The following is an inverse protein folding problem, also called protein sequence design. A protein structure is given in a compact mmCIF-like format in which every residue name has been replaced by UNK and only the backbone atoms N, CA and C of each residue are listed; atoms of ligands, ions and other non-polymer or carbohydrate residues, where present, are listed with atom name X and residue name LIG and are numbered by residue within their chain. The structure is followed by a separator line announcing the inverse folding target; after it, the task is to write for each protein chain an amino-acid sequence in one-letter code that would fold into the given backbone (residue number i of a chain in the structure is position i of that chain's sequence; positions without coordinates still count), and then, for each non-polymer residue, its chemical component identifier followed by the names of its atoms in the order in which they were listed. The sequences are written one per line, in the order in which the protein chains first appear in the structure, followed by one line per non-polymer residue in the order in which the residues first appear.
data_IF_556348212740
#
_entry.id   IF_556348212740
#
_cell.length_a   1.000
_cell.length_b   1.000
_cell.length_c   1.000
_cell.angle_alpha   90.00
_cell.angle_beta   90.00
_cell.angle_gamma   90.00
#
_symmetry.space_group_name_H-M   'P 1'
#
loop_
_entity.id
_entity.type
_entity.pdbx_description
1 polymer ?
#
# COMPACT_ATOMS: atom_id res chain seq x y z
N UNK A 1 36.77 1.04 -9.65
CA UNK A 1 35.40 1.23 -9.19
C UNK A 1 35.20 0.63 -7.86
N UNK A 2 35.09 1.83 -6.48
CA UNK A 2 34.90 0.86 -5.23
C UNK A 2 33.42 0.87 -5.28
N UNK A 3 33.59 -0.29 -4.55
CA UNK A 3 32.11 -1.50 -4.22
C UNK A 3 31.64 -0.32 -3.42
N UNK A 4 30.81 0.12 -2.97
CA UNK A 4 30.61 1.22 -1.80
C UNK A 4 29.66 -0.24 -1.03
N UNK A 5 30.08 -0.31 0.15
CA UNK A 5 29.74 -1.25 1.08
C UNK A 5 28.00 -1.07 1.23
N UNK A 6 27.13 -2.01 0.73
CA UNK A 6 25.48 -2.73 0.56
C UNK A 6 24.94 -2.26 1.86
N UNK A 7 26.07 -2.28 3.24
CA UNK A 7 25.13 -1.86 4.65
C UNK A 7 24.99 -0.75 5.08
N UNK A 8 25.95 0.52 4.22
CA UNK A 8 26.18 1.61 4.30
C UNK A 8 25.12 2.21 3.58
N UNK A 9 24.73 2.17 2.46
CA UNK A 9 23.58 2.40 1.84
C UNK A 9 22.47 2.24 2.45
N UNK A 10 22.03 1.07 2.59
CA UNK A 10 20.49 0.68 3.60
C UNK A 10 20.30 1.33 4.66
N UNK A 11 21.84 1.64 5.32
CA UNK A 11 21.58 2.55 6.61
C UNK A 11 21.29 4.06 6.28
N UNK A 12 21.87 4.19 5.50
CA UNK A 12 21.54 6.06 5.11
C UNK A 12 19.88 5.93 4.44
N UNK A 13 19.54 4.92 3.77
CA UNK A 13 18.12 4.70 3.30
C UNK A 13 17.28 5.15 4.27
N UNK A 14 17.49 3.87 5.17
CA UNK A 14 16.60 4.27 6.40
C UNK A 14 16.58 5.61 7.53
N UNK A 15 17.75 6.00 7.14
CA UNK A 15 17.77 7.15 8.23
C UNK A 15 17.12 8.13 7.52
N UNK A 16 17.14 8.30 6.16
CA UNK A 16 16.78 9.38 5.37
C UNK A 16 15.26 9.46 5.27
N UNK A 17 14.33 8.06 5.27
CA UNK A 17 12.99 7.77 5.95
C UNK A 17 12.39 7.85 6.95
N UNK A 18 13.73 8.05 7.67
CA UNK A 18 12.93 8.76 8.87
C UNK A 18 12.73 10.32 9.28
N UNK A 19 13.91 10.43 9.17
CA UNK A 19 14.10 11.72 8.90
C UNK A 19 12.83 12.17 7.85
N UNK A 20 12.43 11.67 6.66
CA UNK A 20 11.54 12.13 6.18
C UNK A 20 9.95 11.98 6.60
N UNK A 21 9.90 10.84 7.08
CA UNK A 21 8.90 10.80 8.40
C UNK A 21 8.29 11.46 9.55
N UNK A 22 9.66 12.41 9.70
CA UNK A 22 9.50 13.26 10.92
C UNK A 22 9.00 14.73 10.08
N UNK A 23 8.95 14.77 9.24
CA UNK A 23 8.40 16.48 8.48
C UNK A 23 7.21 16.59 7.54
N UNK A 24 6.38 17.79 7.94
CA UNK A 24 5.34 17.57 6.55
C UNK A 24 4.11 17.86 7.12
N UNK A 25 3.05 18.50 6.41
CA UNK A 25 1.96 18.83 7.25
C UNK A 25 0.84 17.70 6.23
N UNK A 26 -0.38 17.09 7.11
CA UNK A 26 -1.05 15.94 6.89
C UNK A 26 -1.99 16.17 5.61
N UNK A 27 -1.96 15.12 4.78
CA UNK A 27 -2.88 15.02 4.11
C UNK A 27 -3.14 13.14 4.34
N UNK A 28 -4.79 12.26 3.98
CA UNK A 28 -4.40 11.17 3.99
C UNK A 28 -4.06 10.29 2.91
N UNK A 29 -3.75 9.34 3.09
CA UNK A 29 -2.76 8.48 2.89
C UNK A 29 -3.41 7.88 1.56
N UNK A 30 -2.75 7.42 0.04
CA UNK A 30 -3.84 6.10 -0.41
C UNK A 30 -2.30 5.38 -0.94
N UNK A 31 -2.50 4.20 -0.46
CA UNK A 31 -1.47 3.20 -1.08
C UNK A 31 -1.05 2.77 -2.11
N UNK A 32 -0.26 1.45 -2.49
CA UNK A 32 0.27 1.68 -4.16
C UNK A 32 -0.15 0.12 -4.30
N UNK A 33 -1.03 -0.78 -3.83
CA UNK A 33 -1.54 -1.55 -4.71
C UNK A 33 -3.01 -1.93 -3.68
N UNK A 34 -3.81 -2.17 -4.04
CA UNK A 34 -4.82 -2.12 -3.80
C UNK A 34 -5.36 -0.47 -3.52
N UNK A 35 -7.00 0.11 -3.61
CA UNK A 35 -7.30 1.63 -3.38
C UNK A 35 -7.05 1.87 -1.94
N UNK A 36 -7.05 1.02 -0.88
CA UNK A 36 -7.09 1.74 -0.03
C UNK A 36 -6.05 0.82 1.07
N UNK A 37 -4.91 0.08 0.06
CA UNK A 37 -4.13 -0.77 1.16
C UNK A 37 -2.57 0.26 0.91
N UNK A 38 -1.60 -0.49 1.43
CA UNK A 38 -0.25 -0.18 1.53
C UNK A 38 0.17 -0.84 -0.08
N UNK A 39 1.12 -1.42 0.09
CA UNK A 39 2.23 -2.08 -1.34
C UNK A 39 1.34 -3.19 -1.15
N UNK A 40 1.93 -4.41 -0.28
CA UNK A 40 1.30 -5.83 -0.29
C UNK A 40 0.31 -5.55 0.88
N UNK A 41 0.39 -4.67 2.01
CA UNK A 41 -0.75 -5.00 3.07
C UNK A 41 -1.64 -4.59 3.03
N UNK A 42 -2.71 -4.86 4.06
CA UNK A 42 -3.97 -4.34 4.02
C UNK A 42 -4.27 -3.23 5.10
N UNK A 43 -4.80 -2.28 4.75
CA UNK A 43 -5.33 -1.34 5.90
C UNK A 43 -6.14 -1.83 6.36
N UNK A 44 -7.23 -0.80 7.65
CA UNK A 44 -8.34 -0.24 8.31
C UNK A 44 -8.90 0.52 7.36
N UNK A 45 -8.78 0.93 6.14
CA UNK A 45 -9.36 1.73 5.45
C UNK A 45 -9.99 1.23 4.13
N UNK A 46 -11.30 1.54 3.70
CA UNK A 46 -11.99 1.21 2.45
C UNK A 46 -12.22 2.00 1.83
N UNK A 47 -12.37 2.12 0.17
CA UNK A 47 -12.71 3.47 -0.62
C UNK A 47 -14.33 3.51 -0.24
N UNK A 48 -14.64 4.61 -0.58
CA UNK A 48 -15.87 5.22 -0.15
C UNK A 48 -16.50 4.55 -1.10
N UNK A 49 -18.24 4.72 -0.40
CA UNK A 49 -19.36 4.30 -1.78
C UNK A 49 -19.32 5.00 -2.77
N UNK A 50 -19.25 4.53 -3.97
CA UNK A 50 -19.18 5.01 -5.20
C UNK A 50 -17.91 5.23 -5.96
N UNK A 51 -16.86 5.21 -5.16
CA UNK A 51 -15.57 5.68 -5.61
C UNK A 51 -14.85 4.56 -6.34
N UNK A 52 -13.56 4.85 -7.00
CA UNK A 52 -13.16 3.45 -7.42
C UNK A 52 -11.34 3.86 -7.86
N UNK A 53 -10.19 2.63 -7.93
CA UNK A 53 -9.53 2.91 -8.36
C UNK A 53 -8.84 1.89 -9.50
N UNK A 54 -8.29 2.27 -10.50
CA UNK A 54 -7.21 1.49 -11.48
C UNK A 54 -6.08 1.94 -11.45
N UNK A 55 -5.17 0.45 -11.29
CA UNK A 55 -3.88 0.58 -11.05
C UNK A 55 -3.34 -0.10 -12.08
N UNK A 56 -2.31 0.50 -12.34
CA UNK A 56 -1.27 -0.63 -13.65
C UNK A 56 0.49 -0.33 -13.44
N UNK A 57 0.77 -1.38 -13.15
CA UNK A 57 2.33 -1.71 -12.47
C UNK A 57 2.94 -2.62 -13.33
N UNK A 58 4.36 -2.08 -13.18
CA UNK A 58 5.63 -3.53 -13.88
C UNK A 58 6.70 -3.38 -12.96
N UNK A 59 6.88 -4.72 -12.82
CA UNK A 59 7.92 -5.42 -11.93
C UNK A 59 9.17 -5.23 -12.99
N UNK A 60 10.02 -5.86 -12.25
CA UNK A 60 11.66 -6.88 -12.82
C UNK A 60 11.19 -8.33 -13.33
N UNK A 61 10.56 -8.96 -12.42
CA UNK A 61 9.92 -9.93 -12.87
C UNK A 61 8.63 -10.39 -13.42
N UNK A 62 7.98 -9.53 -13.55
CA UNK A 62 6.54 -10.00 -13.76
C UNK A 62 6.25 -8.93 -14.47
N UNK A 63 5.92 -9.25 -15.78
CA UNK A 63 5.02 -8.46 -17.05
C UNK A 63 4.44 -7.38 -16.75
N UNK A 64 3.42 -7.53 -15.24
CA UNK A 64 2.95 -6.56 -15.15
C UNK A 64 2.01 -7.23 -14.23
N UNK A 65 1.18 -6.04 -13.46
CA UNK A 65 -0.42 -6.37 -12.58
C UNK A 65 -1.18 -4.87 -13.06
N UNK A 66 -2.45 -5.37 -13.36
CA UNK A 66 -3.49 -4.69 -13.56
C UNK A 66 -4.88 -4.86 -12.47
N UNK A 67 -5.34 -3.75 -11.29
CA UNK A 67 -5.83 -3.76 -10.53
C UNK A 67 -7.18 -3.26 -10.77
N UNK A 68 -8.41 -3.07 -10.43
CA UNK A 68 -9.30 -2.48 -9.98
C UNK A 68 -9.83 -2.50 -8.88
N UNK A 69 -10.54 -1.43 -8.21
CA UNK A 69 -10.82 -1.29 -6.86
C UNK A 69 -12.46 -0.55 -6.63
N UNK A 70 -13.48 -0.69 -5.71
CA UNK A 70 -14.70 -0.14 -5.98
C UNK A 70 -14.97 -0.45 -4.79
N UNK A 71 -15.33 0.95 -4.25
CA UNK A 71 -15.81 0.99 -3.06
C UNK A 71 -18.16 1.06 -3.29
N UNK A 72 -18.14 -0.63 -2.74
CA UNK A 72 -19.32 -1.12 -3.41
C UNK A 72 -20.65 -0.14 -2.78
N UNK A 73 -20.13 -0.05 -1.27
CA UNK A 73 -21.41 0.46 -0.60
C UNK A 73 -20.64 0.55 0.79
N UNK A 74 -21.20 1.90 1.50
CA UNK A 74 -20.70 2.34 3.25
C UNK A 74 -19.60 1.08 3.64
N UNK A 75 -18.45 1.33 4.01
CA UNK A 75 -17.64 0.54 4.79
C UNK A 75 -17.20 -0.87 3.92
N UNK A 76 -17.84 -1.33 2.95
CA UNK A 76 -17.58 -2.28 1.68
C UNK A 76 -16.71 -1.98 0.75
N UNK A 77 -15.73 -2.66 0.44
CA UNK A 77 -14.48 -2.54 -0.99
C UNK A 77 -14.40 -3.88 -1.36
N UNK A 78 -14.76 -3.88 -2.61
CA UNK A 78 -14.12 -5.13 -3.94
C UNK A 78 -13.45 -4.66 -4.83
N UNK A 79 -12.70 -5.67 -5.18
CA UNK A 79 -11.29 -5.43 -6.21
C UNK A 79 -10.75 -6.74 -6.94
N UNK A 80 -11.03 -6.31 -7.76
CA UNK A 80 -10.01 -7.92 -8.70
C UNK A 80 -8.86 -7.28 -9.53
N UNK A 81 -7.99 -8.16 -9.38
CA UNK A 81 -6.53 -7.98 -10.16
C UNK A 81 -6.08 -8.99 -11.41
N UNK A 82 -5.71 -8.54 -12.08
CA UNK A 82 -4.97 -9.40 -13.16
C UNK A 82 -2.99 -9.78 -12.96
N UNK A 83 -2.64 -10.44 -12.59
CA UNK A 83 -0.96 -10.08 -12.37
C UNK A 83 -0.57 -11.29 -13.62
N UNK A 84 -0.01 -10.97 -14.84
CA UNK A 84 0.54 -11.37 -15.97
C UNK A 84 1.93 -11.54 -15.33
N UNK A 85 2.24 -12.90 -15.93
CA UNK A 85 3.59 -13.29 -16.11
C UNK A 85 3.99 -14.30 -17.56
N UNK A 86 5.58 -14.32 -17.83
CA UNK A 86 5.54 -14.72 -19.35
C UNK A 86 5.15 -16.43 -19.19
N UNK A 87 4.62 -17.01 -18.27
CA UNK A 87 3.88 -18.28 -18.75
C UNK A 87 2.74 -18.60 -18.26
N UNK A 88 2.10 -17.40 -17.53
CA UNK A 88 0.68 -17.86 -17.04
C UNK A 88 -0.10 -16.36 -16.88
N UNK A 89 -1.50 -15.99 -16.70
CA UNK A 89 -1.91 -14.92 -16.10
C UNK A 89 -2.81 -15.24 -14.83
N UNK A 90 -2.71 -14.83 -14.03
CA UNK A 90 -3.48 -14.97 -12.75
C UNK A 90 -4.72 -14.40 -12.58
N UNK A 91 -5.53 -14.49 -12.41
CA UNK A 91 -7.01 -13.70 -12.13
C UNK A 91 -7.00 -13.96 -10.54
N UNK A 92 -7.45 -12.77 -9.44
CA UNK A 92 -7.43 -13.03 -8.42
C UNK A 92 -9.09 -12.01 -8.12
N UNK A 93 -9.51 -11.90 -7.21
CA UNK A 93 -10.70 -10.96 -6.46
C UNK A 93 -9.84 -11.03 -5.27
N UNK A 94 -10.89 -9.84 -4.59
CA UNK A 94 -10.90 -9.36 -2.82
C UNK A 94 -11.86 -8.31 -2.58
N UNK A 95 -12.18 -8.86 -1.13
CA UNK A 95 -13.04 -7.83 -1.05
C UNK A 95 -12.65 -7.40 0.54
N UNK A 96 -13.09 -6.12 1.10
CA UNK A 96 -12.98 -5.85 2.13
C UNK A 96 -14.05 -4.82 3.00
N UNK A 97 -14.25 -5.31 4.15
CA UNK A 97 -15.06 -4.61 5.28
C UNK A 97 -14.27 -3.78 6.37
N UNK A 98 -14.91 -2.56 6.44
CA UNK A 98 -14.57 -1.76 7.73
C UNK A 98 -15.35 -1.92 8.76
N UNK A 99 -15.03 -2.69 9.94
CA UNK A 99 -15.88 -3.29 11.24
C UNK A 99 -16.31 -2.00 11.57
N UNK A 100 -14.67 -1.27 12.49
CA UNK A 100 -15.34 -0.05 13.32
C UNK A 100 -14.59 1.21 12.25
N UNK A 101 -14.94 2.32 12.09
CA UNK A 101 -14.41 3.38 11.28
C UNK A 101 -13.42 4.02 12.13
N UNK A 102 -12.27 4.26 11.64
CA UNK A 102 -11.54 5.55 12.65
C UNK A 102 -11.93 6.75 12.80
N UNK A 103 -11.81 7.00 13.85
CA UNK A 103 -11.92 8.67 14.71
C UNK A 103 -10.38 9.03 15.15
N UNK A 104 -11.07 10.68 15.34
CA UNK A 104 -9.63 10.99 15.85
C UNK A 104 -9.41 10.66 17.74
N UNK A 105 -10.28 9.82 17.78
CA UNK A 105 -9.64 9.39 18.94
C UNK A 105 -9.84 7.78 19.69
N UNK A 106 -10.02 6.94 18.61
CA UNK A 106 -10.35 5.50 18.35
C UNK A 106 -9.73 4.90 16.83
N UNK A 107 -9.14 4.08 17.25
CA UNK A 107 -8.68 2.67 15.95
C UNK A 107 -9.49 2.31 14.87
N UNK A 108 -9.51 1.94 13.98
CA UNK A 108 -10.17 1.75 13.05
C UNK A 108 -9.90 0.28 12.59
N UNK A 109 -10.98 -0.41 12.22
CA UNK A 109 -10.51 -1.86 12.29
C UNK A 109 -11.36 -2.46 11.34
N UNK A 110 -10.47 -3.08 10.28
CA UNK A 110 -11.30 -3.63 9.18
C UNK A 110 -10.81 -5.59 8.73
N UNK A 111 -11.71 -6.00 8.05
CA UNK A 111 -11.33 -7.48 7.93
C UNK A 111 -11.37 -7.52 6.04
N UNK A 112 -10.71 -8.50 5.94
CA UNK A 112 -11.03 -9.17 4.18
C UNK A 112 -10.61 -10.46 3.88
N UNK A 113 -10.88 -10.54 2.51
CA UNK A 113 -9.81 -11.66 1.72
C UNK A 113 -9.37 -10.86 0.52
N UNK A 114 -8.10 -11.10 0.18
CA UNK A 114 -7.45 -11.25 -1.15
C UNK A 114 -7.19 -12.48 -1.69
N UNK A 115 -6.77 -12.84 -2.81
CA UNK A 115 -6.41 -14.02 -3.44
C UNK A 115 -7.55 -15.09 -4.43
N UNK A 116 -8.75 -14.21 -3.77
CA UNK A 116 -9.92 -14.96 -4.00
C UNK A 116 -9.97 -15.46 -5.53
N UNK A 117 -9.68 -17.19 -5.87
CA UNK A 117 -9.72 -17.30 -7.11
C UNK A 117 -8.36 -17.73 -7.77
N UNK A 118 -7.58 -17.67 -6.63
CA UNK A 118 -6.13 -18.42 -6.45
C UNK A 118 -6.26 -19.32 -5.48
N UNK A 119 -4.75 -20.26 -6.02
CA UNK A 119 -4.55 -21.96 -5.08
C UNK A 119 -4.88 -21.44 -3.93
N UNK A 120 -4.22 -20.54 -2.97
CA UNK A 120 -4.34 -20.23 -1.48
C UNK A 120 -5.38 -18.62 -1.57
N UNK A 121 -6.04 -19.03 -0.70
CA UNK A 121 -6.78 -17.42 -0.33
C UNK A 121 -5.92 -16.42 1.30
N UNK A 122 -6.19 -15.38 0.75
CA UNK A 122 -5.58 -14.67 2.12
C UNK A 122 -6.30 -14.10 2.98
N UNK A 123 -7.15 -14.69 4.11
CA UNK A 123 -7.70 -13.96 4.99
C UNK A 123 -7.10 -12.95 6.23
N UNK A 124 -7.85 -11.64 6.40
CA UNK A 124 -6.90 -10.97 7.13
C UNK A 124 -7.97 -10.73 8.28
N UNK A 125 -7.39 -9.79 9.03
CA UNK A 125 -7.80 -8.57 9.93
C UNK A 125 -6.60 -7.43 10.62
N UNK A 126 -7.45 -6.01 10.36
CA UNK A 126 -5.98 -4.73 10.20
C UNK A 126 -6.79 -3.76 11.27
N UNK A 127 -6.22 -3.32 12.07
CA UNK A 127 -6.26 -2.38 13.13
C UNK A 127 -5.05 -1.14 12.57
N UNK A 128 -5.72 -0.02 12.54
CA UNK A 128 -4.88 0.86 12.17
C UNK A 128 -5.29 2.50 12.75
N UNK A 129 -4.46 3.07 12.63
CA UNK A 129 -5.12 4.79 13.74
C UNK A 129 -3.68 5.63 12.77
N UNK A 130 -3.91 7.15 12.54
CA UNK A 130 -3.03 8.22 12.56
C UNK A 130 -2.46 9.00 14.32
N UNK A 131 -1.39 8.86 14.28
CA UNK A 131 -0.63 9.45 15.13
C UNK A 131 -0.49 11.18 14.97
N UNK A 132 -1.52 11.47 15.87
CA UNK A 132 -1.67 12.94 15.78
C UNK A 132 -0.65 13.46 16.52
N UNK A 133 0.43 14.80 16.30
CA UNK A 133 0.06 15.80 15.58
C UNK A 133 1.09 15.09 13.98
N UNK A 134 1.32 14.02 14.16
CA UNK A 134 2.74 13.97 13.42
C UNK A 134 2.29 13.59 11.35
N UNK A 135 0.89 13.34 11.23
CA UNK A 135 -0.10 12.73 10.99
C UNK A 135 0.41 11.08 10.16
N UNK A 136 1.42 10.50 10.97
CA UNK A 136 1.85 9.38 10.75
C UNK A 136 1.22 8.44 11.03
N UNK A 137 0.49 7.42 9.90
CA UNK A 137 -0.83 6.71 9.62
C UNK A 137 0.29 4.75 9.54
N UNK A 138 -0.46 4.30 11.05
CA UNK A 138 0.23 3.34 11.11
C UNK A 138 -1.08 1.99 11.25
N UNK A 139 -0.33 0.87 10.48
CA UNK A 139 -1.50 -0.24 10.35
C UNK A 139 -0.92 -1.40 10.92
N UNK A 140 -1.42 -2.44 11.65
CA UNK A 140 -0.96 -3.55 12.17
C UNK A 140 -1.82 -4.54 11.69
N UNK A 141 -1.36 -6.24 11.52
CA UNK A 141 -2.59 -7.44 11.41
C UNK A 141 -2.07 -8.37 11.12
N UNK A 142 -3.19 -9.56 11.12
CA UNK A 142 -2.92 -10.57 11.15
C UNK A 142 -3.65 -11.20 10.01
N UNK A 143 -2.89 -11.96 8.88
CA UNK A 143 -3.37 -12.93 7.95
C UNK A 143 -3.25 -14.40 7.53
N UNK A 144 -4.01 -14.77 6.90
CA UNK A 144 -3.42 -16.38 5.97
C UNK A 144 -3.25 -16.22 4.87
N UNK A 145 -2.53 -16.74 4.40
CA UNK A 145 -2.28 -17.50 3.02
C UNK A 145 -1.15 -17.09 2.94
N UNK A 146 -1.13 -15.88 1.72
CA UNK A 146 0.14 -15.08 1.06
C UNK A 146 0.44 -14.08 2.26
N UNK A 147 -0.51 -14.05 3.12
CA UNK A 147 -0.37 -12.87 4.13
C UNK A 147 -0.25 -13.33 5.30
N UNK A 148 0.57 -14.34 5.45
CA UNK A 148 0.54 -15.60 6.47
C UNK A 148 1.36 -14.95 7.89
N UNK A 149 0.58 -14.66 8.75
CA UNK A 149 1.31 -14.48 9.63
C UNK A 149 0.93 -12.69 10.41
N UNK A 150 2.26 -11.97 11.05
CA UNK A 150 1.71 -10.83 11.18
C UNK A 150 2.54 -9.94 10.08
N UNK A 151 1.66 -8.73 9.71
CA UNK A 151 1.89 -7.55 8.94
C UNK A 151 1.74 -6.21 9.56
N UNK A 152 2.51 -5.47 9.18
CA UNK A 152 2.37 -4.28 9.76
C UNK A 152 2.84 -2.95 8.74
N UNK A 153 2.51 -2.00 8.86
CA UNK A 153 2.96 -0.34 7.80
C UNK A 153 2.98 0.80 8.40
N UNK A 154 3.49 1.81 7.83
CA UNK A 154 3.26 2.89 7.81
C UNK A 154 3.54 3.84 6.57
N UNK A 155 2.77 4.65 6.64
CA UNK A 155 2.74 5.57 5.82
C UNK A 155 2.44 7.12 6.55
N UNK A 156 3.35 8.16 5.53
CA UNK A 156 3.10 9.55 5.69
C UNK A 156 2.58 10.36 4.36
N UNK A 157 2.22 11.34 4.57
CA UNK A 157 2.17 12.51 3.28
C UNK A 157 2.91 13.47 3.50
N UNK A 158 3.93 14.04 2.49
CA UNK A 158 4.63 15.43 2.14
C UNK A 158 3.98 15.86 1.54
N UNK A 159 3.76 17.21 2.16
CA UNK A 159 3.25 18.10 0.91
C UNK A 159 3.98 18.92 0.43
N UNK A 160 5.35 18.88 0.24
CA UNK A 160 5.97 19.97 -0.43
C UNK A 160 5.34 21.43 -1.01
N UNK A 161 6.06 22.63 -1.00
CA UNK A 161 5.59 23.58 -2.18
C UNK A 161 5.79 23.67 -3.03
N UNK A 162 7.11 23.08 -3.22
CA UNK A 162 7.91 23.10 -4.50
C UNK A 162 7.43 21.77 -5.32
N UNK A 163 7.54 20.91 -4.92
CA UNK A 163 6.97 19.39 -5.34
C UNK A 163 5.50 18.87 -5.25
N UNK A 164 5.49 17.80 -6.01
CA UNK A 164 4.04 17.45 -5.82
C UNK A 164 3.73 16.76 -4.62
N UNK A 165 2.75 16.43 -4.17
CA UNK A 165 2.26 15.79 -2.95
C UNK A 165 3.01 14.48 -2.61
N UNK A 166 3.61 13.73 -2.31
CA UNK A 166 4.37 12.45 -2.00
C UNK A 166 3.90 11.58 -0.54
N UNK A 167 3.23 10.61 -0.62
CA UNK A 167 3.34 9.62 0.27
C UNK A 167 4.37 8.62 0.05
N UNK A 168 4.73 8.53 1.19
CA UNK A 168 6.05 7.65 1.58
C UNK A 168 5.43 6.39 2.50
N UNK A 169 5.68 5.22 1.99
CA UNK A 169 5.01 4.12 2.75
C UNK A 169 6.17 3.00 2.97
N UNK A 170 5.94 2.08 4.19
CA UNK A 170 6.77 1.32 4.58
C UNK A 170 6.40 0.35 4.76
N UNK A 171 6.28 -0.97 4.93
CA UNK A 171 5.64 -2.21 5.45
C UNK A 171 6.70 -3.24 5.37
N UNK A 172 6.16 -4.44 5.87
CA UNK A 172 6.42 -5.42 6.77
C UNK A 172 5.27 -6.64 6.46
N UNK A 173 5.30 -7.58 5.61
CA UNK A 173 4.31 -8.22 5.18
C UNK A 173 4.12 -9.97 5.57
N UNK A 174 5.07 -9.83 6.74
CA UNK A 174 5.52 -11.13 7.52
C UNK A 174 6.66 -11.89 6.93
N UNK A 175 6.76 -11.81 5.93
CA UNK A 175 8.33 -11.82 5.64
C UNK A 175 9.39 -11.02 5.33
N UNK A 176 9.05 -10.07 4.41
CA UNK A 176 10.40 -9.25 3.91
C UNK A 176 9.36 -7.65 4.24
N UNK A 177 10.77 -6.76 4.00
CA UNK A 177 10.41 -5.46 4.13
C UNK A 177 10.27 -4.72 2.90
N UNK A 178 8.96 -3.66 2.46
CA UNK A 178 9.00 -3.33 1.24
C UNK A 178 8.62 -1.73 1.91
N UNK A 179 9.28 -1.04 0.89
CA UNK A 179 9.51 0.46 0.60
C UNK A 179 8.61 0.98 -0.78
N UNK A 180 8.05 2.27 -0.44
CA UNK A 180 7.31 2.63 -1.67
C UNK A 180 7.15 4.27 -1.35
N UNK A 181 6.32 4.61 -2.64
CA UNK A 181 6.37 6.44 -2.55
C UNK A 181 4.80 6.56 -3.73
N UNK A 182 4.18 7.39 -3.17
CA UNK A 182 3.15 7.83 -4.04
C UNK A 182 3.03 8.97 -4.30
N UNK A 183 2.72 9.48 -5.71
CA UNK A 183 3.21 11.00 -6.35
C UNK A 183 2.04 11.50 -7.11
N UNK A 184 1.49 12.66 -6.23
CA UNK A 184 0.03 12.83 -6.87
C UNK A 184 0.56 14.26 -8.40
N UNK A 185 0.98 13.33 -9.49
CA UNK A 185 0.85 14.12 -10.91
C UNK A 185 0.02 15.33 -10.96
N UNK A 186 -1.18 14.38 -10.86
CA UNK A 186 -2.45 15.70 -11.10
C UNK A 186 -3.59 15.31 -10.02
N UNK A 187 -4.56 15.85 -10.47
CA UNK A 187 -5.94 15.73 -8.83
C UNK A 187 -6.19 14.13 -9.43
N UNK A 188 -6.33 13.54 -9.90
CA UNK A 188 -6.79 12.18 -10.31
C UNK A 188 -5.58 10.94 -10.50
N UNK A 189 -4.00 11.36 -11.04
CA UNK A 189 -3.42 10.31 -11.53
C UNK A 189 -2.25 11.02 -10.72
N UNK A 190 -1.61 9.30 -10.26
CA UNK A 190 -0.37 9.09 -9.19
C UNK A 190 0.16 8.60 -10.22
N UNK A 191 1.76 8.49 -9.71
CA UNK A 191 2.89 7.55 -10.20
C UNK A 191 3.31 7.03 -8.79
N UNK A 192 3.62 5.67 -9.15
CA UNK A 192 3.97 4.49 -7.66
C UNK A 192 5.47 3.91 -8.01
N UNK A 193 6.24 3.76 -7.14
CA UNK A 193 7.70 3.53 -7.14
C UNK A 193 7.54 2.50 -6.08
N UNK A 194 7.77 1.73 -5.90
CA UNK A 194 7.94 0.75 -4.98
C UNK A 194 9.72 -0.29 -4.83
N UNK A 195 9.82 -0.78 -3.80
CA UNK A 195 11.25 -1.83 -3.95
C UNK A 195 10.34 -2.91 -3.09
N UNK A 196 9.88 -3.98 -3.69
CA UNK A 196 9.36 -4.87 -2.91
C UNK A 196 10.84 -6.11 -2.34
N UNK A 197 10.78 -6.54 -1.66
CA UNK A 197 11.61 -7.58 -0.63
C UNK A 197 13.31 -6.86 -0.58
N UNK A 198 13.29 -5.36 -0.77
CA UNK A 198 14.28 -4.82 -1.15
C UNK A 198 15.15 -4.98 -1.87
N UNK A 199 14.82 -5.98 -3.25
CA UNK A 199 15.52 -6.39 -4.29
C UNK A 199 14.90 -5.84 -5.85
N UNK A 200 13.48 -6.22 -5.37
CA UNK A 200 12.68 -6.01 -6.58
C UNK A 200 11.99 -4.84 -7.04
N UNK A 201 12.22 -4.28 -8.52
CA UNK A 201 11.48 -2.53 -8.26
C UNK A 201 10.56 -2.68 -9.14
N UNK A 202 9.42 -2.07 -8.66
CA UNK A 202 8.37 -1.86 -9.30
C UNK A 202 7.75 -0.47 -9.32
N UNK A 203 7.37 -0.21 -10.62
CA UNK A 203 6.80 0.96 -11.12
C UNK A 203 5.31 1.29 -11.22
N UNK A 204 4.27 2.08 -11.25
CA UNK A 204 3.30 1.84 -12.06
C UNK A 204 2.41 3.07 -11.75
N UNK A 205 0.99 2.96 -12.39
CA UNK A 205 0.65 4.47 -12.31
C UNK A 205 -1.14 3.84 -11.44
N UNK A 206 -1.78 4.92 -11.02
CA UNK A 206 -2.83 4.53 -10.39
C UNK A 206 -3.80 6.02 -10.75
N UNK A 207 -5.01 5.61 -11.12
CA UNK A 207 -6.04 6.64 -11.44
C UNK A 207 -6.87 6.63 -10.31
N UNK A 208 -7.00 7.55 -9.67
CA UNK A 208 -8.21 7.93 -8.45
C UNK A 208 -9.11 9.24 -9.02
N UNK A 209 -11.00 8.95 -9.35
CA UNK A 209 -11.34 10.05 -9.55
C UNK A 209 -11.73 10.86 -8.82
#
# INVERSE_FOLDING_TARGET
MTAMKRGKFSFVCLMVLVFLLGSGQSVAAKGLFGGSDFINTPTNRVLSSGTYTIGAYVGEEKWGRIQVDFGLVTDFEVGAAIDMSRHDNEVSARFKYRLIPETKNSFGLALGIQDIGKEIFSPYVVIGHVISPYDLRWNFGLGGGQLGGIFFGLSKVINPKEFPQVTLIGEYDAYDLNLGAKILLNKNFHLDVAVIDMDQFVVGITITP
#
